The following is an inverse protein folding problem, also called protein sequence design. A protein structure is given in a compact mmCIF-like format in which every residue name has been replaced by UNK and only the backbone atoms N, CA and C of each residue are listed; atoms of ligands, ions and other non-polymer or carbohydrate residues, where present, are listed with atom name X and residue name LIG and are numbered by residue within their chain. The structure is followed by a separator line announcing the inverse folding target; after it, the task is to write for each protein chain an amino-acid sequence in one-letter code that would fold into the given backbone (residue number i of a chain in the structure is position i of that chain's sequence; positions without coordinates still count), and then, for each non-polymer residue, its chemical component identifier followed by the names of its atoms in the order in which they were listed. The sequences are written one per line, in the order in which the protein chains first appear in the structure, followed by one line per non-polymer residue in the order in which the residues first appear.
data_IF_195467376869
#
_entry.id   IF_195467376869
#
_cell.length_a   1.000
_cell.length_b   1.000
_cell.length_c   1.000
_cell.angle_alpha   90.00
_cell.angle_beta   90.00
_cell.angle_gamma   90.00
#
_symmetry.space_group_name_H-M   'P 1'
#
loop_
_entity.id
_entity.type
_entity.pdbx_description
1 polymer ?
#
# COMPACT_ATOMS: atom_id res chain seq x y z
N UNK A 1 -4.74 69.71 7.38
CA UNK A 1 -4.04 68.03 8.23
C UNK A 1 -5.34 66.74 7.32
N UNK A 2 -5.27 66.95 5.99
CA UNK A 2 -6.33 65.89 4.89
C UNK A 2 -5.16 65.17 3.96
N UNK A 3 -3.77 65.23 3.94
CA UNK A 3 -3.05 64.23 3.42
C UNK A 3 -2.38 63.29 3.72
N UNK A 4 -2.52 63.36 5.32
CA UNK A 4 -1.93 62.44 5.43
C UNK A 4 -2.84 60.94 5.79
N UNK A 5 -4.32 61.75 6.01
CA UNK A 5 -5.78 60.20 6.03
C UNK A 5 -5.70 59.40 4.63
N UNK A 6 -5.21 60.05 3.00
CA UNK A 6 -5.54 59.65 1.65
C UNK A 6 -4.39 58.41 1.90
N UNK A 7 -3.11 58.67 2.34
CA UNK A 7 -2.29 57.62 2.30
C UNK A 7 -2.00 56.50 3.12
N UNK A 8 -2.81 56.47 4.22
CA UNK A 8 -3.14 55.72 5.22
C UNK A 8 -4.16 54.53 4.06
N UNK A 9 -5.34 54.53 3.68
CA UNK A 9 -6.23 53.43 2.75
C UNK A 9 -5.78 52.99 1.72
N UNK A 10 -4.81 53.24 0.93
CA UNK A 10 -4.17 52.46 -0.35
C UNK A 10 -3.06 51.54 -0.33
N UNK A 11 -2.95 51.10 0.83
CA UNK A 11 -1.80 50.33 1.10
C UNK A 11 -2.67 49.01 1.71
N UNK A 12 -3.78 48.84 2.34
CA UNK A 12 -4.63 47.90 2.69
C UNK A 12 -4.63 46.69 1.66
N UNK A 13 -5.21 47.18 0.56
CA UNK A 13 -5.80 46.07 -0.57
C UNK A 13 -4.29 45.00 -1.12
N UNK A 14 -3.13 45.75 -1.25
CA UNK A 14 -2.03 45.06 -2.07
C UNK A 14 -1.83 44.27 -0.75
N UNK A 15 -1.84 43.78 0.33
CA UNK A 15 -1.32 43.07 1.21
C UNK A 15 -2.27 41.87 1.19
N UNK A 16 -3.87 41.86 1.12
CA UNK A 16 -4.44 41.24 0.95
C UNK A 16 -4.13 40.38 -0.14
N UNK A 17 -3.83 40.88 -1.03
CA UNK A 17 -3.83 39.93 -2.21
C UNK A 17 -2.60 39.27 -2.23
N UNK A 18 -1.47 40.05 -1.91
CA UNK A 18 -0.09 38.67 -1.68
C UNK A 18 -0.24 37.94 -0.67
N UNK A 19 -1.37 37.75 0.59
CA UNK A 19 -2.09 36.53 1.41
C UNK A 19 -2.87 35.94 0.71
N UNK A 20 -3.59 36.38 0.09
CA UNK A 20 -4.41 35.52 -0.79
C UNK A 20 -3.33 34.54 -1.80
N UNK A 21 -2.42 34.99 -2.64
CA UNK A 21 -2.01 34.44 -3.63
C UNK A 21 -0.91 33.65 -2.71
N UNK A 22 -0.14 33.83 -1.38
CA UNK A 22 0.40 32.79 -0.75
C UNK A 22 -0.32 31.81 -0.31
N UNK A 23 -1.11 32.00 0.46
CA UNK A 23 -2.46 30.89 0.44
C UNK A 23 -3.07 30.14 -0.19
N UNK A 24 -3.04 30.08 -1.59
CA UNK A 24 -3.71 29.89 -2.82
C UNK A 24 -2.53 29.15 -3.31
N UNK A 25 -1.09 29.50 -3.37
CA UNK A 25 -0.06 28.67 -3.30
C UNK A 25 0.37 27.54 -3.05
N UNK A 26 0.74 27.66 -1.25
CA UNK A 26 0.10 26.81 -0.26
C UNK A 26 -0.63 25.88 -0.20
N UNK A 27 -1.99 26.05 -0.58
CA UNK A 27 -2.60 24.89 -0.73
C UNK A 27 -2.66 24.10 -2.41
N UNK A 28 -2.49 24.53 -3.01
CA UNK A 28 -2.25 24.04 -4.38
C UNK A 28 -0.95 23.27 -4.27
N UNK A 29 0.18 23.28 -3.63
CA UNK A 29 1.38 22.52 -3.14
C UNK A 29 1.06 21.67 -2.44
N UNK A 30 0.13 21.61 -1.37
CA UNK A 30 -0.50 20.89 -0.77
C UNK A 30 -1.41 19.44 -1.07
N UNK A 31 -1.90 19.76 -2.27
CA UNK A 31 -2.65 18.92 -2.85
C UNK A 31 -2.17 18.37 -3.88
N UNK A 32 -0.71 18.83 -4.58
CA UNK A 32 0.26 18.43 -5.09
C UNK A 32 0.61 17.30 -4.21
N UNK A 33 1.26 17.56 -3.37
CA UNK A 33 2.07 16.50 -2.46
C UNK A 33 0.90 15.36 -2.18
N UNK A 34 0.03 15.79 -1.81
CA UNK A 34 -1.08 14.55 -1.69
C UNK A 34 -1.43 13.81 -2.84
N UNK A 35 -1.74 14.21 -3.82
CA UNK A 35 -1.88 13.57 -4.82
C UNK A 35 -0.36 12.61 -5.10
N UNK A 36 0.50 13.38 -4.98
CA UNK A 36 2.08 12.49 -5.67
C UNK A 36 2.26 11.67 -4.73
N UNK A 37 1.82 11.38 -3.19
CA UNK A 37 2.25 10.63 -2.01
C UNK A 37 0.67 9.53 -2.37
N UNK A 38 -0.60 9.78 -3.13
CA UNK A 38 -1.57 8.84 -3.72
C UNK A 38 -1.10 7.76 -4.49
N UNK A 39 -0.64 8.83 -5.28
CA UNK A 39 0.04 7.99 -6.51
C UNK A 39 0.85 6.76 -6.31
N UNK A 40 2.03 7.33 -5.74
CA UNK A 40 3.51 6.87 -5.05
C UNK A 40 2.43 5.39 -4.43
N UNK A 41 1.54 5.45 -3.09
CA UNK A 41 1.08 4.24 -3.12
C UNK A 41 0.42 3.25 -3.46
N UNK A 42 -0.56 3.52 -4.61
CA UNK A 42 -0.98 2.75 -6.02
C UNK A 42 -0.26 1.93 -6.75
N UNK A 43 0.94 2.89 -6.94
CA UNK A 43 2.01 2.49 -8.17
C UNK A 43 2.70 1.27 -7.15
N UNK A 44 2.84 1.42 -5.99
CA UNK A 44 3.60 0.69 -5.02
C UNK A 44 2.34 -0.77 -4.66
N UNK A 45 1.45 -0.28 -4.26
CA UNK A 45 0.78 -1.86 -4.32
C UNK A 45 0.46 -2.56 -5.55
N UNK A 46 0.26 -1.66 -6.71
CA UNK A 46 0.43 -2.77 -8.34
C UNK A 46 1.04 -3.35 -8.36
N UNK A 47 1.97 -2.50 -7.84
CA UNK A 47 3.60 -3.77 -8.14
C UNK A 47 3.50 -4.60 -7.40
N UNK A 48 3.38 -4.52 -5.77
CA UNK A 48 3.33 -5.70 -5.13
C UNK A 48 2.03 -6.42 -5.41
N UNK A 49 1.48 -6.54 -5.70
CA UNK A 49 0.09 -7.13 -6.42
C UNK A 49 0.64 -8.51 -7.49
N UNK A 50 1.91 -7.78 -8.15
CA UNK A 50 2.13 -8.75 -8.92
C UNK A 50 2.99 -9.59 -9.02
N UNK A 51 3.25 -9.72 -7.75
CA UNK A 51 5.02 -10.60 -6.92
C UNK A 51 3.83 -11.86 -6.50
N UNK A 52 4.11 -12.90 -6.95
CA UNK A 52 3.78 -14.17 -6.30
C UNK A 52 4.87 -15.50 -5.60
N UNK A 53 4.10 -16.40 -5.30
CA UNK A 53 4.75 -17.27 -4.51
C UNK A 53 3.92 -18.83 -4.16
N UNK A 54 5.25 -19.46 -3.98
CA UNK A 54 4.21 -21.11 -3.93
C UNK A 54 3.10 -21.33 -4.65
N UNK A 55 2.84 -20.97 -5.78
CA UNK A 55 1.88 -22.00 -6.77
C UNK A 55 1.08 -20.62 -7.16
N UNK A 56 1.52 -19.35 -6.82
CA UNK A 56 0.20 -18.33 -7.56
C UNK A 56 -0.15 -16.88 -6.49
N UNK A 57 -0.05 -17.71 -5.13
CA UNK A 57 -0.48 -16.98 -3.63
C UNK A 57 0.24 -15.20 -4.17
N UNK A 58 -0.41 -14.50 -3.65
CA UNK A 58 -0.15 -13.06 -3.99
C UNK A 58 0.07 -12.10 -2.20
N UNK A 59 0.76 -12.31 -1.49
CA UNK A 59 0.39 -12.16 0.18
C UNK A 59 1.32 -10.39 -0.17
N UNK A 60 2.07 -10.21 -1.13
CA UNK A 60 2.69 -8.73 -1.07
C UNK A 60 2.04 -7.63 -0.90
N UNK A 61 0.87 -7.64 -2.33
CA UNK A 61 0.14 -6.80 -2.40
C UNK A 61 -1.22 -6.91 -1.15
N UNK A 62 -1.86 -7.80 -0.87
CA UNK A 62 -3.03 -7.44 0.23
C UNK A 62 -1.70 -7.15 1.60
N UNK A 63 -0.21 -7.19 2.17
CA UNK A 63 -0.02 -7.34 3.34
C UNK A 63 0.44 -5.92 3.13
N UNK A 64 0.48 -5.28 2.14
CA UNK A 64 0.85 -3.69 2.09
C UNK A 64 -0.38 -2.57 1.75
N UNK A 65 -1.11 -3.43 1.41
CA UNK A 65 -2.57 -2.77 1.40
C UNK A 65 -3.12 -2.58 2.78
N UNK A 66 -2.99 -3.65 3.15
CA UNK A 66 -3.36 -3.51 4.82
C UNK A 66 -2.49 -2.66 6.04
N UNK A 67 -1.24 -2.17 5.46
CA UNK A 67 -0.54 -1.57 6.04
C UNK A 67 -0.68 -0.20 5.90
N UNK A 68 -0.92 0.22 4.69
CA UNK A 68 -1.23 1.39 4.21
C UNK A 68 -3.03 2.11 4.76
N UNK A 69 -3.83 1.13 4.68
CA UNK A 69 -4.94 0.67 5.18
C UNK A 69 -4.99 1.83 6.48
N UNK A 70 -4.58 0.87 7.41
CA UNK A 70 -3.86 0.91 8.86
C UNK A 70 -3.83 2.87 9.10
N UNK A 71 -2.99 3.23 8.27
CA UNK A 71 -2.72 4.71 8.27
C UNK A 71 -3.50 5.59 7.75
N UNK A 72 -4.67 5.22 7.16
CA UNK A 72 -5.32 6.13 6.79
C UNK A 72 -5.80 6.26 5.01
N UNK A 73 -4.50 5.65 4.68
CA UNK A 73 -4.27 5.64 2.88
C UNK A 73 -5.31 4.64 2.09
N UNK A 74 -5.99 4.42 2.31
CA UNK A 74 -7.05 2.99 2.21
C UNK A 74 -7.48 2.77 0.37
N UNK A 75 -8.01 3.96 0.11
CA UNK A 75 -8.67 4.08 -1.01
C UNK A 75 -7.10 3.94 -2.34
N UNK A 76 -6.41 4.78 -2.32
CA UNK A 76 -5.44 4.82 -3.10
C UNK A 76 -4.27 3.23 -2.99
N UNK A 77 -4.31 2.32 -2.34
CA UNK A 77 -3.76 1.04 -1.73
C UNK A 77 -5.00 0.18 -2.35
N UNK A 78 -5.85 0.19 -2.06
CA UNK A 78 -7.27 -0.63 -2.60
C UNK A 78 -7.09 -0.57 -3.66
N UNK A 79 -7.13 0.46 -4.89
CA UNK A 79 -7.38 0.69 -6.02
C UNK A 79 -5.64 0.07 -6.94
N UNK A 80 -4.55 0.63 -6.18
CA UNK A 80 -3.76 0.04 -6.54
C UNK A 80 -3.80 -1.65 -6.90
N UNK A 81 -3.87 -2.31 -5.33
CA UNK A 81 -3.70 -3.79 -5.60
C UNK A 81 -4.76 -4.47 -6.91
N UNK A 82 -6.37 -3.85 -6.85
CA UNK A 82 -7.06 -4.02 -7.72
C UNK A 82 -6.49 -4.32 -9.44
N UNK A 83 -5.79 -2.66 -9.63
CA UNK A 83 -5.36 -2.74 -10.15
C UNK A 83 -4.09 -3.59 -11.07
N UNK A 84 -3.17 -3.89 -10.36
CA UNK A 84 -2.61 -5.03 -10.16
C UNK A 84 -2.64 -6.61 -10.35
N UNK A 85 -3.37 -6.40 -9.67
CA UNK A 85 -4.03 -8.38 -9.88
C UNK A 85 -5.00 -7.91 -11.32
N UNK A 86 -5.55 -6.98 -11.48
CA UNK A 86 -6.37 -7.51 -13.19
C UNK A 86 -5.01 -6.86 -14.35
N UNK A 87 -4.18 -6.32 -13.94
CA UNK A 87 -3.23 -6.52 -14.92
C UNK A 87 -2.14 -7.88 -15.12
N UNK A 88 -2.51 -8.15 -14.22
CA UNK A 88 -1.97 -9.76 -14.36
C UNK A 88 -2.78 -11.08 -14.71
N UNK A 89 -4.05 -10.74 -15.13
CA UNK A 89 -5.15 -11.78 -16.26
C UNK A 89 -5.32 -13.04 -15.09
N UNK A 90 -4.95 -13.12 -13.82
CA UNK A 90 -5.00 -14.30 -13.40
C UNK A 90 -6.57 -13.93 -12.62
N UNK A 91 -7.53 -14.32 -13.17
CA UNK A 91 -9.27 -13.69 -12.55
C UNK A 91 -9.44 -14.65 -11.35
N UNK A 92 -9.09 -16.06 -10.76
CA UNK A 92 -9.40 -16.75 -9.87
C UNK A 92 -8.85 -16.54 -8.62
N UNK A 93 -6.92 -16.62 -8.71
CA UNK A 93 -6.29 -15.90 -7.73
C UNK A 93 -6.35 -14.50 -7.26
N UNK A 94 -7.18 -13.66 -8.17
CA UNK A 94 -6.78 -12.15 -8.20
C UNK A 94 -7.99 -11.77 -7.85
N UNK A 95 -9.20 -12.70 -8.03
CA UNK A 95 -10.59 -12.18 -7.30
C UNK A 95 -10.42 -12.23 -5.36
N UNK A 96 -9.66 -13.42 -5.02
CA UNK A 96 -9.64 -14.04 -3.81
C UNK A 96 -8.94 -13.40 -2.63
N UNK A 97 -8.19 -12.42 -3.94
CA UNK A 97 -7.05 -10.84 -3.15
C UNK A 97 -7.78 -9.82 -2.87
N UNK A 98 -8.51 -9.47 -3.86
CA UNK A 98 -9.86 -8.39 -4.62
C UNK A 98 -10.59 -8.71 -3.39
N UNK A 99 -11.12 -9.75 -3.31
CA UNK A 99 -12.45 -9.99 -2.42
C UNK A 99 -11.59 -9.69 -0.92
N UNK A 100 -10.34 -10.07 -0.52
CA UNK A 100 -9.83 -10.04 0.90
C UNK A 100 -9.47 -8.68 1.00
N UNK A 101 -8.57 -8.08 -0.11
CA UNK A 101 -8.61 -6.42 0.55
C UNK A 101 -10.02 -5.91 0.68
N UNK A 102 -11.22 -6.17 0.14
CA UNK A 102 -12.51 -5.70 0.56
C UNK A 102 -12.31 -5.56 1.68
N UNK A 103 -12.82 -6.62 2.66
CA UNK A 103 -12.79 -7.72 3.97
C UNK A 103 -11.98 -6.77 4.50
N UNK A 104 -10.42 -6.58 3.95
CA UNK A 104 -10.01 -5.72 5.13
C UNK A 104 -10.55 -4.19 4.89
N UNK A 105 -10.50 -3.71 4.05
CA UNK A 105 -11.30 -2.32 4.30
C UNK A 105 -12.18 -1.76 5.38
N UNK A 106 -13.48 -3.12 4.88
CA UNK A 106 -14.34 -3.06 5.83
C UNK A 106 -14.32 -3.09 7.32
N UNK A 107 -13.52 -4.05 7.48
CA UNK A 107 -13.00 -4.65 9.09
C UNK A 107 -12.52 -2.81 9.72
N UNK A 108 -11.13 -2.90 9.15
CA UNK A 108 -10.73 -1.37 9.26
C UNK A 108 -11.60 -0.37 9.21
N UNK A 109 -12.65 -0.02 8.55
CA UNK A 109 -13.46 0.78 8.55
C UNK A 109 -14.46 0.65 9.56
N UNK A 110 -14.74 -0.68 10.19
CA UNK A 110 -15.65 -0.87 11.46
C UNK A 110 -14.69 -0.32 12.61
N UNK A 111 -13.84 -0.64 12.51
CA UNK A 111 -12.78 -0.82 13.60
C UNK A 111 -12.26 0.76 13.57
N UNK A 112 -12.82 1.39 12.91
CA UNK A 112 -11.77 2.88 12.91
C UNK A 112 -12.44 3.88 14.20
N UNK A 113 -11.37 4.39 14.84
CA UNK A 113 -11.53 5.12 15.59
C UNK A 113 -11.72 4.21 17.23
N UNK A 114 -11.22 2.73 16.94
CA UNK A 114 -10.83 2.20 17.87
C UNK A 114 -9.69 1.69 18.38
N UNK A 115 -9.55 1.69 19.79
CA UNK A 115 -7.72 1.86 20.36
C UNK A 115 -6.87 0.59 19.76
N UNK A 116 -7.51 -0.22 19.58
CA UNK A 116 -7.14 -1.76 18.96
C UNK A 116 -6.37 -1.22 17.69
N UNK A 117 -7.28 -0.10 16.38
CA UNK A 117 -6.36 -0.05 15.52
C UNK A 117 -4.70 0.67 15.46
N UNK A 118 -4.63 1.34 16.59
CA UNK A 118 -3.15 1.64 16.83
C UNK A 118 -2.25 0.46 17.49
N UNK A 119 -2.48 -0.69 17.97
CA UNK A 119 -1.69 -1.86 17.95
C UNK A 119 -0.70 -2.51 16.45
N UNK A 120 0.08 -2.95 16.90
CA UNK A 120 1.15 -3.18 15.32
C UNK A 120 0.54 -4.31 15.12
N UNK A 121 0.19 -5.23 15.81
CA UNK A 121 -0.26 -6.63 15.33
C UNK A 121 -2.30 -6.61 14.82
N UNK A 122 -2.74 -5.52 14.62
CA UNK A 122 -3.84 -5.23 14.11
C UNK A 122 -3.91 -5.85 12.84
N UNK A 123 -3.18 -4.70 12.12
CA UNK A 123 -2.90 -4.35 10.59
C UNK A 123 -2.67 -5.98 10.14
N UNK A 124 -1.58 -6.52 10.16
CA UNK A 124 -1.20 -7.74 9.65
C UNK A 124 -2.40 -9.20 10.33
N UNK A 125 -2.46 -8.95 11.71
CA UNK A 125 -3.91 -10.20 12.13
C UNK A 125 -5.23 -9.97 10.95
N UNK A 126 -5.18 -8.85 10.57
CA UNK A 126 -6.49 -8.50 9.78
C UNK A 126 -6.56 -9.10 8.45
N UNK A 127 -5.03 -8.94 7.82
CA UNK A 127 -4.62 -9.44 6.90
C UNK A 127 -4.66 -10.66 6.54
N UNK A 128 -4.06 -11.03 7.76
CA UNK A 128 -4.24 -12.79 7.57
C UNK A 128 -5.48 -13.14 7.85
N UNK A 129 -6.22 -12.89 8.66
CA UNK A 129 -7.84 -13.33 8.92
C UNK A 129 -8.30 -13.11 7.35
N UNK A 130 -8.46 -11.96 6.76
CA UNK A 130 -8.73 -11.90 5.40
C UNK A 130 -8.34 -12.65 4.19
N UNK A 131 -6.97 -12.91 3.87
CA UNK A 131 -6.71 -13.85 3.17
C UNK A 131 -7.32 -15.02 3.66
N UNK A 132 -6.56 -15.64 4.86
CA UNK A 132 -7.61 -16.91 5.33
C UNK A 132 -8.96 -17.08 5.23
N UNK A 133 -9.49 -16.16 5.29
CA UNK A 133 -11.29 -16.60 5.10
C UNK A 133 -11.32 -15.98 3.90
N UNK A 134 -10.87 -15.81 2.37
CA UNK A 134 -11.36 -15.80 1.15
C UNK A 134 -10.70 -16.78 0.71
N UNK A 135 -9.50 -17.78 0.91
CA UNK A 135 -8.86 -18.73 0.35
C UNK A 135 -10.00 -19.84 0.62
N UNK A 136 -10.25 -19.95 2.21
CA UNK A 136 -11.32 -20.92 2.82
C UNK A 136 -12.51 -21.15 1.71
N UNK A 137 -12.95 -19.82 1.28
CA UNK A 137 -14.66 -19.79 1.14
C UNK A 137 -14.39 -20.13 -0.57
N UNK A 138 -13.36 -19.73 -1.39
CA UNK A 138 -13.36 -20.04 -2.33
C UNK A 138 -12.32 -21.53 -2.68
N UNK A 139 -11.82 -22.08 -1.72
CA UNK A 139 -11.96 -23.51 -1.88
C UNK A 139 -12.58 -24.31 -2.72
N UNK A 140 -12.18 -24.87 -4.30
CA UNK A 140 -13.37 -25.81 -4.74
C UNK A 140 -14.03 -26.76 -4.01
N UNK A 141 -15.10 -26.86 -4.01
CA UNK A 141 -16.20 -28.51 -3.32
C UNK A 141 -15.17 -29.49 -3.62
N UNK A 142 -14.92 -30.15 -2.79
CA UNK A 142 -14.11 -31.40 -3.01
C UNK A 142 -12.51 -31.42 -3.44
N UNK A 143 -11.89 -30.19 -3.21
CA UNK A 143 -10.68 -30.53 -2.72
C UNK A 143 -9.91 -30.94 -1.80
N UNK A 144 -8.98 -31.78 -1.93
CA UNK A 144 -8.35 -32.82 -1.50
C UNK A 144 -8.04 -31.98 -0.43
N UNK A 145 -8.06 -32.23 0.96
CA UNK A 145 -6.70 -31.19 1.72
C UNK A 145 -5.73 -32.16 1.95
N UNK A 146 -4.64 -31.88 1.17
CA UNK A 146 -3.36 -32.90 1.35
C UNK A 146 -2.11 -31.86 2.09
N UNK A 147 -1.70 -32.95 3.12
CA UNK A 147 -0.76 -32.46 4.20
C UNK A 147 0.32 -31.23 3.63
N UNK A 148 0.82 -31.54 2.20
CA UNK A 148 1.43 -30.21 1.37
C UNK A 148 0.94 -28.63 0.99
N UNK A 149 -0.65 -28.92 0.72
CA UNK A 149 -1.83 -28.08 0.75
C UNK A 149 -1.98 -27.31 2.04
N UNK A 150 -2.17 -28.17 3.00
CA UNK A 150 -2.00 -27.62 4.23
C UNK A 150 -1.26 -26.31 4.78
N UNK A 151 0.17 -27.37 4.44
CA UNK A 151 1.28 -26.74 4.95
C UNK A 151 1.80 -25.09 4.38
N UNK A 152 1.49 -25.27 3.05
CA UNK A 152 1.65 -24.13 1.99
C UNK A 152 0.73 -23.02 2.58
N UNK A 153 -0.85 -23.25 2.88
CA UNK A 153 -1.48 -22.27 3.18
C UNK A 153 -0.92 -21.64 4.55
N UNK A 154 -0.69 -22.27 5.47
CA UNK A 154 0.00 -21.89 6.73
C UNK A 154 0.80 -21.31 6.35
N UNK A 155 2.16 -21.19 5.59
CA UNK A 155 3.15 -20.56 5.15
C UNK A 155 2.72 -19.14 4.53
N UNK A 156 1.65 -19.42 3.91
CA UNK A 156 1.56 -18.11 2.63
C UNK A 156 0.70 -17.08 4.12
N UNK A 157 0.31 -17.32 5.01
CA UNK A 157 -0.54 -17.51 6.07
C UNK A 157 0.55 -16.12 6.89
N UNK A 158 1.77 -17.10 7.36
CA UNK A 158 2.90 -16.81 8.23
C UNK A 158 3.68 -15.49 7.59
N UNK A 159 3.67 -15.66 6.13
CA UNK A 159 4.41 -14.44 4.86
C UNK A 159 4.06 -13.36 5.33
N UNK A 160 1.92 -13.64 4.66
CA UNK A 160 1.89 -12.14 4.97
C UNK A 160 1.36 -11.83 6.06
N UNK A 161 1.22 -12.29 7.21
CA UNK A 161 1.68 -11.70 8.89
C UNK A 161 2.81 -11.15 8.57
N UNK A 162 3.92 -12.18 8.55
CA UNK A 162 5.13 -10.98 8.87
C UNK A 162 5.37 -9.81 7.92
N UNK A 163 5.59 -9.66 6.72
CA UNK A 163 5.19 -8.91 5.75
C UNK A 163 4.56 -7.45 5.43
N UNK A 164 3.19 -8.00 6.42
CA UNK A 164 2.42 -7.13 6.74
C UNK A 164 3.24 -6.45 7.99
N UNK A 165 3.56 -6.96 9.00
CA UNK A 165 4.12 -6.23 9.97
C UNK A 165 5.27 -5.36 9.60
N UNK A 166 6.42 -6.01 9.08
CA UNK A 166 7.60 -5.24 8.45
C UNK A 166 7.24 -3.82 7.39
N UNK A 167 6.10 -3.96 6.95
CA UNK A 167 5.49 -2.89 6.41
C UNK A 167 5.39 -1.57 6.70
N UNK A 168 4.14 -2.26 7.74
CA UNK A 168 3.91 -1.45 8.76
C UNK A 168 4.93 -0.80 9.89
N UNK A 169 6.09 -1.50 9.74
CA UNK A 169 6.84 -0.92 10.51
C UNK A 169 7.74 0.16 9.91
N UNK A 170 8.28 -0.12 8.25
CA UNK A 170 8.54 0.25 7.40
C UNK A 170 8.29 2.17 7.15
N UNK A 171 6.83 2.22 7.32
CA UNK A 171 6.03 3.42 7.28
C UNK A 171 6.19 4.27 8.23
N UNK A 172 6.58 3.84 9.54
CA UNK A 172 6.28 3.98 10.96
C UNK A 172 7.39 5.70 11.19
N UNK A 173 6.83 6.32 11.73
CA UNK A 173 7.84 7.53 12.30
C UNK A 173 8.86 6.79 12.87
N UNK A 174 10.03 7.14 13.02
CA UNK A 174 11.63 6.70 13.52
C UNK A 174 10.92 7.38 14.86
N UNK A 175 11.19 6.01 15.79
CA UNK A 175 11.07 6.37 17.64
C UNK A 175 12.28 6.80 17.57
N UNK A 176 13.34 6.68 17.18
CA UNK A 176 15.35 6.90 17.83
C UNK A 176 16.06 7.35 16.22
N UNK A 177 17.47 7.78 16.66
CA UNK A 177 18.00 7.79 15.63
C UNK A 177 18.58 6.57 15.16
N UNK A 178 18.73 5.53 15.98
CA UNK A 178 19.52 4.69 15.81
C UNK A 178 18.49 3.49 15.49
N UNK A 179 17.08 3.60 15.20
CA UNK A 179 16.51 2.49 15.07
C UNK A 179 16.79 1.31 13.64
N UNK A 180 17.83 0.23 14.29
CA UNK A 180 18.13 -0.83 13.86
C UNK A 180 17.18 -1.74 12.63
N UNK A 181 15.92 -1.46 13.36
CA UNK A 181 14.51 -1.69 12.40
C UNK A 181 14.43 -1.62 11.12
N UNK A 182 14.71 -0.19 11.07
CA UNK A 182 14.43 1.03 9.51
C UNK A 182 15.33 -0.20 8.52
N UNK A 183 16.30 -0.05 8.60
CA UNK A 183 17.38 -0.31 7.57
C UNK A 183 16.46 -1.92 6.78
N UNK A 184 16.39 -2.99 8.20
CA UNK A 184 15.63 -3.66 7.49
C UNK A 184 14.45 -4.22 7.04
N UNK A 185 13.88 -3.64 7.58
CA UNK A 185 12.42 -2.69 6.66
C UNK A 185 12.42 -2.34 5.42
N UNK A 186 13.28 -1.64 5.35
CA UNK A 186 13.49 -1.21 4.35
C UNK A 186 13.94 -2.19 2.58
N UNK A 187 14.96 -2.78 3.77
CA UNK A 187 15.71 -4.08 2.59
C UNK A 187 14.57 -5.23 2.42
N UNK A 188 13.54 -5.49 3.25
CA UNK A 188 12.37 -6.70 2.99
C UNK A 188 11.43 -5.69 1.74
N UNK A 189 10.91 -4.73 2.10
CA UNK A 189 10.50 -3.74 1.07
C UNK A 189 11.35 -3.82 -0.18
N UNK A 190 12.11 -3.89 -0.39
CA UNK A 190 12.92 -3.33 -1.40
C UNK A 190 13.24 -4.79 -2.03
N UNK A 191 13.63 -5.62 -1.40
CA UNK A 191 13.30 -6.82 -1.86
C UNK A 191 11.83 -7.55 -2.54
N UNK A 192 11.24 -7.63 -1.72
CA UNK A 192 9.88 -7.79 -1.91
C UNK A 192 9.17 -7.02 -3.28
N UNK A 193 9.95 -5.77 -3.41
CA UNK A 193 9.58 -5.25 -4.95
C UNK A 193 10.05 -5.90 -5.62
N UNK A 194 11.50 -5.68 -6.05
CA UNK A 194 12.26 -6.50 -6.93
C UNK A 194 11.72 -8.03 -7.14
N UNK A 195 11.08 -9.04 -6.27
CA UNK A 195 10.73 -10.14 -6.48
C UNK A 195 9.07 -9.82 -7.49
N UNK A 196 8.49 -8.77 -6.82
CA UNK A 196 7.24 -8.66 -7.70
C UNK A 196 7.76 -7.93 -9.54
N UNK A 197 8.38 -7.15 -9.67
CA UNK A 197 8.82 -6.94 -10.68
C UNK A 197 9.61 -8.06 -11.48
N UNK A 198 10.35 -9.00 -11.02
CA UNK A 198 10.52 -9.98 -11.50
C UNK A 198 9.31 -10.85 -12.12
N UNK A 199 8.48 -10.72 -11.67
CA UNK A 199 6.79 -11.64 -11.66
C UNK A 199 6.48 -11.16 -12.99
N UNK A 200 6.47 -9.68 -13.60
CA UNK A 200 5.65 -9.05 -14.12
C UNK A 200 6.07 -9.43 -15.86
N UNK A 201 4.79 -10.47 -16.15
CA UNK A 201 5.18 -10.43 -17.73
C UNK A 201 4.19 -9.48 -18.48
N UNK A 202 4.29 -8.15 -18.66
CA UNK A 202 4.02 -7.19 -19.75
C UNK A 202 3.80 -8.09 -21.20
N UNK A 203 2.52 -8.16 -21.59
CA UNK A 203 2.10 -9.17 -22.67
C UNK A 203 2.52 -10.33 -23.39
N UNK A 204 3.44 -11.01 -22.14
CA UNK A 204 4.53 -12.23 -22.88
C UNK A 204 6.08 -11.88 -23.45
N UNK A 205 6.09 -10.13 -23.39
CA UNK A 205 7.05 -9.72 -24.16
C UNK A 205 8.17 -8.80 -23.20
N UNK A 206 7.93 -8.85 -22.19
CA UNK A 206 9.10 -7.84 -21.16
C UNK A 206 9.11 -8.92 -19.90
N UNK A 207 9.97 -8.90 -19.70
CA UNK A 207 10.62 -9.76 -18.04
C UNK A 207 11.66 -8.85 -17.73
N UNK A 208 11.14 -7.81 -17.11
CA UNK A 208 12.28 -6.78 -16.64
C UNK A 208 13.10 -7.36 -16.09
N UNK A 209 13.02 -8.32 -15.35
CA UNK A 209 14.29 -9.35 -14.55
C UNK A 209 15.71 -9.82 -15.54
N UNK A 210 14.91 -9.70 -16.88
CA UNK A 210 16.18 -9.90 -18.24
C UNK A 210 16.66 -8.42 -18.14
N UNK A 211 15.72 -7.61 -18.50
CA UNK A 211 16.47 -5.97 -18.78
C UNK A 211 17.68 -5.83 -17.35
N UNK A 212 17.10 -6.12 -15.92
CA UNK A 212 18.14 -5.74 -14.98
C UNK A 212 19.32 -6.61 -14.98
N UNK A 213 19.35 -7.87 -15.04
CA UNK A 213 20.46 -8.46 -15.17
C UNK A 213 21.21 -8.09 -16.06
N UNK A 214 20.86 -7.65 -17.25
CA UNK A 214 21.72 -6.70 -18.28
C UNK A 214 22.60 -5.43 -17.73
N UNK A 215 21.98 -4.67 -16.67
CA UNK A 215 22.06 -3.72 -16.18
C UNK A 215 23.39 -3.23 -15.45
N UNK A 216 23.51 -4.67 -14.58
CA UNK A 216 24.49 -5.36 -13.42
C UNK A 216 25.87 -6.33 -13.98
N UNK A 217 25.57 -6.49 -15.24
CA UNK A 217 27.18 -7.18 -15.88
C UNK A 217 27.62 -5.96 -16.88
#
# INVERSE_FOLDING_TARGET
MDKQRARRSASIPVRIGHAAAWAAGLWKQEHLRTLITGVQRFVLCAVLAQGTILGGYMPFGLAMTAALMARGAGLSALGGLVCGVMLRGDGFHGGIYAAAALLVLCVMSVCAGLRVMSERWFAPGVATFASAACTFVFLPLGAELTAPAVLTFLLVQGITFGVCWMYGAAFAPPRDENDWRRPVTLLVLTATVLLSLSGINLFGVFAPARAGALLLV
#
